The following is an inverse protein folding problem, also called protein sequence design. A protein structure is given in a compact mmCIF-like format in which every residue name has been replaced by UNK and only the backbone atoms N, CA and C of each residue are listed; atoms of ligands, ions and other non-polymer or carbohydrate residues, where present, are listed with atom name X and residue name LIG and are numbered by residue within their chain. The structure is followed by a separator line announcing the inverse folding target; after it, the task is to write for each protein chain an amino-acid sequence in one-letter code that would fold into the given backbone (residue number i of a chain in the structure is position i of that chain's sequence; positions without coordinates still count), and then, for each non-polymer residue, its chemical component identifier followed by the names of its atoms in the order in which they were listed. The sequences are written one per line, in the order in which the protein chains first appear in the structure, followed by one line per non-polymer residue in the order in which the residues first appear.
data_IF_025266551051
#
_entry.id   IF_025266551051
#
_cell.length_a   1.000
_cell.length_b   1.000
_cell.length_c   1.000
_cell.angle_alpha   90.00
_cell.angle_beta   90.00
_cell.angle_gamma   90.00
#
_symmetry.space_group_name_H-M   'P 1'
#
loop_
_entity.id
_entity.type
_entity.pdbx_description
1 polymer ?
#
# COMPACT_ATOMS: atom_id res chain seq x y z
N UNK A 1 17.72 -28.77 0.70
CA UNK A 1 17.95 -27.82 1.65
C UNK A 1 17.10 -27.00 1.73
N UNK A 2 16.68 -26.41 2.77
CA UNK A 2 15.33 -25.45 3.03
C UNK A 2 15.95 -24.01 1.82
N UNK A 3 14.79 -22.85 1.26
CA UNK A 3 15.15 -21.63 0.28
C UNK A 3 15.63 -20.93 1.51
N UNK A 4 16.92 -20.59 1.07
CA UNK A 4 17.60 -19.56 1.72
C UNK A 4 16.73 -17.82 1.29
N UNK A 5 16.91 -17.05 1.84
CA UNK A 5 16.33 -15.67 2.08
C UNK A 5 17.12 -15.11 1.12
N UNK A 6 18.43 -15.42 0.33
CA UNK A 6 18.45 -14.63 -0.40
C UNK A 6 18.27 -15.11 -2.11
N UNK A 7 17.43 -16.63 -1.98
CA UNK A 7 17.15 -17.21 -3.29
C UNK A 7 15.37 -16.87 -3.14
N UNK A 8 14.77 -16.67 -2.10
CA UNK A 8 13.17 -16.28 -2.03
C UNK A 8 13.03 -14.60 -2.49
N UNK A 9 14.75 -13.59 -1.82
CA UNK A 9 13.69 -12.59 -2.44
C UNK A 9 14.46 -12.13 -3.83
N UNK A 10 15.07 -12.84 -4.69
CA UNK A 10 16.12 -12.75 -6.13
C UNK A 10 14.07 -13.70 -6.43
N UNK A 11 13.69 -14.37 -6.41
CA UNK A 11 12.54 -15.11 -6.80
C UNK A 11 11.27 -13.78 -6.67
N UNK A 12 11.30 -13.41 -6.10
CA UNK A 12 10.20 -12.58 -5.25
C UNK A 12 10.38 -11.47 -6.12
N UNK A 13 11.52 -10.59 -6.42
CA UNK A 13 12.22 -9.85 -7.42
C UNK A 13 11.56 -10.07 -8.99
N UNK A 14 11.02 -11.52 -9.24
CA UNK A 14 10.31 -12.08 -10.88
C UNK A 14 8.97 -11.63 -10.29
N UNK A 15 8.60 -11.84 -9.77
CA UNK A 15 6.98 -11.58 -9.64
C UNK A 15 6.62 -10.00 -9.92
N UNK A 16 6.32 -9.60 -11.17
CA UNK A 16 5.45 -8.05 -10.89
C UNK A 16 4.46 -7.92 -10.15
N UNK A 17 4.40 -6.65 -9.38
CA UNK A 17 3.45 -6.29 -8.41
C UNK A 17 3.13 -4.79 -8.39
N UNK A 18 1.72 -4.19 -8.37
CA UNK A 18 1.58 -2.95 -8.71
C UNK A 18 1.98 -2.47 -7.12
N UNK A 19 2.47 -1.04 -7.55
CA UNK A 19 2.68 -0.55 -6.50
C UNK A 19 1.92 0.87 -5.21
N UNK A 20 1.29 0.03 -4.04
CA UNK A 20 0.25 1.11 -3.26
C UNK A 20 1.11 1.92 -2.18
N UNK A 21 0.75 2.85 -1.96
CA UNK A 21 0.59 3.79 -0.97
C UNK A 21 -0.59 3.23 -0.03
N UNK A 22 0.07 2.92 1.20
CA UNK A 22 -1.39 2.27 2.28
C UNK A 22 -1.42 3.15 3.18
N UNK A 23 -1.70 3.81 3.94
CA UNK A 23 -2.05 5.35 4.95
C UNK A 23 -3.35 4.78 5.33
N UNK A 24 -2.91 5.29 6.60
CA UNK A 24 -3.75 5.39 7.85
C UNK A 24 -3.70 6.79 8.50
N UNK A 25 -5.04 7.02 9.04
CA UNK A 25 -4.93 8.41 10.08
C UNK A 25 -6.43 7.96 10.78
N UNK A 26 -6.29 8.21 12.23
CA UNK A 26 -6.86 8.38 13.27
C UNK A 26 -6.54 8.88 14.54
N UNK A 27 -6.79 8.20 15.35
CA UNK A 27 -6.54 8.79 17.31
C UNK A 27 -4.97 8.32 17.37
N UNK A 28 -4.73 7.28 16.81
CA UNK A 28 -3.04 6.93 16.77
C UNK A 28 -2.13 7.76 16.07
N UNK A 29 -2.78 8.68 15.03
CA UNK A 29 -1.96 9.66 14.50
C UNK A 29 -1.88 8.89 13.12
N UNK A 30 -1.14 9.93 12.05
CA UNK A 30 -1.25 9.77 10.45
C UNK A 30 -0.15 9.01 10.19
N UNK A 31 -0.37 8.04 9.68
CA UNK A 31 0.46 7.01 8.94
C UNK A 31 0.67 6.83 7.11
N UNK A 32 1.55 6.01 6.84
CA UNK A 32 1.57 5.56 5.47
C UNK A 32 3.16 4.68 4.86
N UNK A 33 2.54 3.66 4.53
CA UNK A 33 4.12 2.81 3.50
C UNK A 33 4.13 2.74 2.47
N UNK A 34 5.38 2.38 1.10
CA UNK A 34 4.82 2.03 0.47
C UNK A 34 4.82 -0.29 0.49
N UNK A 35 4.06 -0.40 -0.25
CA UNK A 35 3.82 -1.74 -0.11
C UNK A 35 3.27 -2.52 -1.38
N UNK A 36 4.19 -3.55 -1.97
CA UNK A 36 3.29 -4.47 -3.29
C UNK A 36 2.68 -5.68 -2.20
N UNK A 37 2.80 -6.02 -1.23
CA UNK A 37 2.10 -7.19 -0.79
C UNK A 37 0.59 -6.80 -0.60
N UNK A 38 -0.21 -6.36 -1.62
CA UNK A 38 -1.50 -6.60 -1.45
C UNK A 38 -1.94 -7.26 -2.04
N UNK A 39 -3.41 -8.03 -1.98
CA UNK A 39 -3.89 -8.82 -2.34
C UNK A 39 -5.78 -9.33 -2.09
N UNK A 40 -6.38 -9.14 -3.05
CA UNK A 40 -7.72 -9.55 -3.30
C UNK A 40 -7.96 -10.97 -2.68
N UNK A 41 -8.91 -10.92 -1.60
CA UNK A 41 -9.62 -12.08 -1.04
C UNK A 41 -10.74 -12.66 -1.38
N UNK A 42 -11.84 -11.27 -1.50
CA UNK A 42 -13.25 -12.00 -2.02
C UNK A 42 -13.70 -10.69 -2.31
N UNK A 43 -14.77 -10.80 -2.99
CA UNK A 43 -15.93 -10.33 -3.66
C UNK A 43 -16.80 -9.98 -3.04
N UNK A 44 -17.32 -10.94 -1.75
CA UNK A 44 -18.24 -11.10 -0.92
C UNK A 44 -17.85 -11.97 0.57
N UNK A 45 -17.93 -10.89 1.70
CA UNK A 45 -18.11 -8.97 1.72
C UNK A 45 -16.56 -8.84 1.13
N UNK A 46 -16.68 -7.87 -0.22
CA UNK A 46 -15.26 -7.05 -0.45
C UNK A 46 -13.68 -7.01 0.06
N UNK A 47 -13.08 -7.31 0.22
CA UNK A 47 -11.86 -7.73 1.35
C UNK A 47 -10.69 -8.00 0.54
N UNK A 48 -9.68 -7.57 1.01
CA UNK A 48 -8.15 -7.38 0.71
C UNK A 48 -7.45 -8.06 1.62
N UNK A 49 -6.18 -8.45 1.69
CA UNK A 49 -5.49 -8.34 2.37
C UNK A 49 -3.85 -7.38 2.20
N UNK A 50 -3.26 -6.87 2.83
CA UNK A 50 -2.17 -6.45 3.05
C UNK A 50 -1.03 -7.17 4.51
N UNK A 51 0.25 -7.27 3.94
CA UNK A 51 1.31 -7.06 4.85
C UNK A 51 1.97 -6.22 4.98
N UNK A 52 1.81 -6.22 6.28
CA UNK A 52 2.72 -4.65 7.08
C UNK A 52 3.69 -5.86 8.12
N UNK A 53 5.17 -5.13 7.91
CA UNK A 53 6.23 -5.29 8.53
C UNK A 53 6.13 -4.96 9.90
N UNK A 54 6.17 -5.67 10.89
CA UNK A 54 6.30 -5.56 12.12
C UNK A 54 7.27 -4.85 12.92
N UNK A 55 8.39 -5.12 12.36
CA UNK A 55 9.44 -4.22 12.63
C UNK A 55 9.74 -2.24 12.28
N UNK A 56 8.50 -2.34 11.41
CA UNK A 56 8.56 -0.95 11.59
C UNK A 56 7.51 -0.36 12.39
N UNK A 57 7.99 0.37 13.08
CA UNK A 57 6.83 1.30 13.82
C UNK A 57 5.67 2.09 13.59
N UNK A 58 5.74 2.25 12.00
CA UNK A 58 4.67 3.09 11.44
C UNK A 58 3.08 1.23 11.18
N UNK A 59 3.80 0.25 11.47
CA UNK A 59 2.41 -0.36 11.72
C UNK A 59 1.73 -0.89 12.56
N UNK A 60 1.92 -0.44 13.74
CA UNK A 60 1.37 -0.12 14.92
C UNK A 60 0.56 0.83 14.74
N UNK A 61 0.75 1.90 13.76
CA UNK A 61 -0.46 2.96 13.56
C UNK A 61 -1.64 2.25 12.72
N UNK A 62 -1.63 1.57 12.08
CA UNK A 62 -2.66 1.00 11.09
C UNK A 62 -3.23 -0.49 12.15
N UNK A 63 -3.04 -0.68 13.23
CA UNK A 63 -3.39 -1.57 13.79
C UNK A 63 -4.23 -0.79 15.06
N UNK A 64 -3.82 -0.27 15.67
CA UNK A 64 -4.50 1.14 16.40
C UNK A 64 -5.50 2.20 16.22
N UNK A 65 -5.27 2.12 14.62
CA UNK A 65 -6.63 2.97 14.13
C UNK A 65 -7.39 2.26 13.57
N UNK A 66 -7.48 0.92 13.01
CA UNK A 66 -8.24 -0.13 12.64
C UNK A 66 -9.04 0.28 11.23
N UNK A 67 -8.41 1.38 10.75
CA UNK A 67 -8.76 1.29 9.24
C UNK A 67 -7.15 1.66 8.23
N UNK A 68 -7.74 1.85 7.11
CA UNK A 68 -6.57 1.67 6.13
C UNK A 68 -7.44 2.17 4.67
N UNK A 69 -6.18 2.79 3.90
CA UNK A 69 -6.70 3.05 2.64
C UNK A 69 -5.43 2.74 1.99
N UNK A 70 -5.81 1.64 0.87
CA UNK A 70 -4.63 1.47 -0.57
C UNK A 70 -5.15 2.05 -1.46
N UNK A 71 -4.34 2.69 -1.69
CA UNK A 71 -3.92 3.66 -3.32
C UNK A 71 -3.01 3.01 -3.94
N UNK A 72 -3.49 2.41 -5.29
CA UNK A 72 -2.54 2.07 -6.42
C UNK A 72 -2.34 3.21 -6.82
N UNK A 73 -0.91 3.15 -7.27
CA UNK A 73 0.02 4.43 -7.96
C UNK A 73 -0.40 4.08 -9.40
N UNK A 74 -0.60 5.49 -9.99
CA UNK A 74 -0.70 5.80 -11.24
C UNK A 74 0.63 5.56 -12.22
N UNK A 75 0.84 5.53 -13.11
CA UNK A 75 1.90 5.45 -13.73
C UNK A 75 3.14 7.03 -13.41
N UNK A 76 2.47 7.81 -13.57
CA UNK A 76 3.33 9.12 -13.20
C UNK A 76 3.59 9.28 -11.84
N UNK A 77 3.21 8.33 -11.16
CA UNK A 77 3.03 8.65 -9.40
C UNK A 77 4.59 7.90 -8.72
N UNK A 78 5.45 7.43 -9.45
CA UNK A 78 7.25 6.84 -8.66
C UNK A 78 7.58 7.88 -7.50
N UNK A 79 7.18 9.47 -7.53
CA UNK A 79 7.97 10.23 -6.78
C UNK A 79 7.29 9.69 -5.65
N UNK A 80 5.46 9.75 -5.31
CA UNK A 80 5.17 9.29 -4.07
C UNK A 80 5.32 8.18 -3.65
N UNK A 81 6.11 6.70 -4.48
CA UNK A 81 6.39 5.55 -3.61
C UNK A 81 7.99 5.90 -3.28
N UNK A 82 8.29 6.45 -3.85
CA UNK A 82 10.08 7.20 -3.44
C UNK A 82 9.72 7.82 -1.38
N UNK A 83 9.04 8.90 -1.87
CA UNK A 83 8.58 9.54 -0.90
C UNK A 83 8.03 8.36 0.62
N UNK A 84 7.60 7.88 0.36
CA UNK A 84 7.02 7.00 1.48
C UNK A 84 8.00 5.24 1.58
N UNK A 85 8.90 5.39 0.64
CA UNK A 85 9.56 4.23 0.71
C UNK A 85 10.85 4.49 1.04
N UNK A 86 11.48 5.70 1.70
CA UNK A 86 12.52 6.17 2.56
C UNK A 86 12.80 6.00 3.39
N UNK A 87 13.83 5.93 3.91
CA UNK A 87 14.28 5.59 5.70
C UNK A 87 13.98 6.23 6.36
N UNK A 88 13.47 6.06 7.41
CA UNK A 88 12.65 6.88 8.51
C UNK A 88 13.55 7.95 9.25
N UNK A 89 14.87 7.58 8.97
CA UNK A 89 15.64 8.92 9.67
C UNK A 89 15.86 9.72 8.60
N UNK A 90 15.41 9.77 7.13
CA UNK A 90 15.91 10.80 6.30
C UNK A 90 14.33 11.74 5.94
N UNK A 91 13.06 11.14 6.32
CA UNK A 91 11.96 11.78 5.91
C UNK A 91 11.17 11.90 7.20
N UNK A 92 10.15 12.16 7.66
CA UNK A 92 9.51 12.64 8.52
C UNK A 92 7.71 12.42 7.73
N UNK A 93 6.57 11.66 8.42
CA UNK A 93 5.67 11.58 7.55
C UNK A 93 4.83 12.87 6.78
N UNK A 94 5.63 13.90 7.09
CA UNK A 94 4.65 15.77 7.38
C UNK A 94 5.30 15.41 5.69
N UNK A 95 6.89 15.31 5.49
CA UNK A 95 7.33 15.07 3.95
C UNK A 95 7.13 14.20 3.21
N UNK A 96 6.66 13.39 3.67
CA UNK A 96 6.23 12.12 2.93
C UNK A 96 4.30 12.46 2.39
N UNK A 97 3.86 13.29 3.45
CA UNK A 97 2.57 13.42 2.71
C UNK A 97 2.21 14.41 1.76
N UNK A 98 3.61 15.31 1.65
CA UNK A 98 4.24 16.52 0.66
C UNK A 98 4.30 16.63 -0.47
N UNK A 99 4.27 14.74 -0.74
CA UNK A 99 4.66 14.12 -1.96
C UNK A 99 3.62 13.86 -3.14
N UNK A 100 2.45 14.54 -2.22
CA UNK A 100 1.07 14.27 -3.28
C UNK A 100 -0.13 14.54 -2.69
N UNK A 101 -1.44 15.22 -3.01
CA UNK A 101 -2.47 15.99 -2.73
C UNK A 101 -3.69 14.61 -2.39
N UNK A 102 -3.62 14.57 -1.24
CA UNK A 102 -5.07 13.94 -0.35
C UNK A 102 -6.23 14.34 0.28
N UNK A 103 -7.16 13.22 -0.34
CA UNK A 103 -8.82 13.60 0.43
C UNK A 103 -8.88 12.19 1.44
N UNK A 104 -10.29 11.99 1.37
CA UNK A 104 -10.82 10.42 2.48
C UNK A 104 -11.89 10.50 1.73
N UNK A 105 -12.24 9.38 2.22
CA UNK A 105 -13.73 8.47 1.56
C UNK A 105 -14.38 8.62 2.84
N UNK A 106 -14.69 6.87 3.51
CA UNK A 106 -15.92 6.62 4.11
C UNK A 106 -14.73 6.85 5.96
N UNK A 107 -13.61 5.74 5.87
CA UNK A 107 -13.35 5.77 6.47
C UNK A 107 -12.22 6.61 7.66
N UNK A 108 -11.92 7.87 6.50
CA UNK A 108 -10.95 8.88 7.10
C UNK A 108 -9.32 8.73 6.86
N UNK A 109 -9.29 7.58 6.31
CA UNK A 109 -7.56 7.41 5.86
C UNK A 109 -7.72 7.69 4.77
N UNK A 110 -6.16 8.35 4.29
CA UNK A 110 -5.81 9.63 3.19
C UNK A 110 -5.85 8.73 2.14
N UNK A 111 -6.51 9.19 1.29
CA UNK A 111 -6.74 8.95 -0.08
C UNK A 111 -6.04 9.56 -0.81
N UNK A 112 -5.29 8.99 -2.31
CA UNK A 112 -4.18 9.55 -2.43
C UNK A 112 -4.95 10.16 -4.29
N UNK A 113 -4.84 11.57 -4.33
CA UNK A 113 -5.55 11.87 -5.72
C UNK A 113 -4.75 11.53 -6.61
N UNK A 114 -5.06 11.10 -8.00
CA UNK A 114 -4.65 10.67 -9.10
C UNK A 114 -4.05 9.25 -9.05
N UNK A 115 -4.35 8.36 -8.00
CA UNK A 115 -4.49 7.24 -7.80
C UNK A 115 -5.23 6.40 -8.73
N UNK A 116 -4.69 5.39 -9.52
CA UNK A 116 -5.22 4.56 -10.45
C UNK A 116 -6.33 3.80 -9.45
N UNK A 117 -6.18 3.18 -8.61
CA UNK A 117 -7.32 3.15 -7.75
C UNK A 117 -6.96 3.45 -6.17
N UNK A 118 -7.94 3.38 -5.60
CA UNK A 118 -8.21 3.57 -3.59
C UNK A 118 -9.41 2.84 -3.64
N UNK A 119 -9.02 1.83 -2.17
CA UNK A 119 -9.68 1.12 -1.44
C UNK A 119 -9.71 1.84 0.23
N UNK A 120 -10.36 2.09 0.54
CA UNK A 120 -10.76 2.58 1.78
C UNK A 120 -11.60 1.47 2.70
N UNK A 121 -11.08 0.98 3.54
CA UNK A 121 -11.07 -0.09 4.21
C UNK A 121 -11.05 -0.06 5.73
N UNK A 122 -11.66 -0.90 6.39
CA UNK A 122 -11.79 -1.38 7.81
C UNK A 122 -11.07 -2.36 8.12
N UNK A 123 -10.09 -2.30 9.09
CA UNK A 123 -9.57 -3.66 9.50
C UNK A 123 -10.60 -4.73 10.04
N UNK A 124 -10.75 -6.09 9.91
CA UNK A 124 -11.60 -6.99 10.31
C UNK A 124 -10.13 -7.94 11.03
N UNK A 125 -9.29 -8.61 10.82
CA UNK A 125 -8.74 -9.63 10.85
C UNK A 125 -7.70 -9.34 10.77
N UNK A 126 -6.25 -9.90 12.05
CA UNK A 126 -5.13 -9.74 11.50
C UNK A 126 -4.44 -10.95 11.91
N UNK A 127 -3.47 -11.60 11.00
CA UNK A 127 -2.60 -12.65 11.49
C UNK A 127 -1.25 -12.35 11.39
N UNK A 128 -0.47 -13.01 12.64
CA UNK A 128 0.80 -12.77 12.50
C UNK A 128 1.68 -13.49 11.93
N UNK A 129 2.52 -13.46 11.18
CA UNK A 129 3.46 -14.63 10.40
C UNK A 129 4.76 -14.31 10.26
N UNK A 130 5.42 -14.81 10.88
CA UNK A 130 7.05 -14.60 11.38
C UNK A 130 7.23 -12.86 11.24
N UNK A 131 8.10 -12.35 10.27
CA UNK A 131 8.14 -10.61 10.61
C UNK A 131 7.26 -9.59 10.06
N UNK A 132 5.99 -10.13 9.69
CA UNK A 132 4.91 -9.70 8.89
C UNK A 132 3.65 -10.22 9.89
N UNK A 133 2.60 -9.20 9.93
CA UNK A 133 1.48 -9.14 9.94
C UNK A 133 0.80 -9.26 8.60
N UNK A 134 -0.08 -9.59 8.67
CA UNK A 134 -1.33 -10.24 7.52
C UNK A 134 -2.42 -9.34 7.74
N UNK A 135 -2.95 -8.66 7.34
CA UNK A 135 -3.88 -7.59 8.01
C UNK A 135 -4.99 -7.90 6.45
N UNK A 136 -6.29 -8.58 7.06
CA UNK A 136 -7.66 -8.71 6.37
C UNK A 136 -8.54 -7.38 6.58
N UNK A 137 -8.41 -6.50 5.41
CA UNK A 137 -9.60 -5.30 5.24
C UNK A 137 -10.57 -5.62 4.30
N UNK A 138 -11.56 -5.31 4.98
CA UNK A 138 -13.10 -5.09 4.13
C UNK A 138 -13.31 -3.56 3.97
N UNK A 139 -13.52 -3.82 2.50
CA UNK A 139 -13.42 -2.48 1.49
C UNK A 139 -14.93 -1.85 1.88
N UNK A 140 -14.85 -0.52 2.27
CA UNK A 140 -15.86 0.11 2.47
C UNK A 140 -15.80 1.12 1.36
N UNK A 141 -15.14 1.47 0.55
CA UNK A 141 -15.37 2.47 -0.34
C UNK A 141 -14.51 2.20 -1.15
N UNK A 142 -14.49 2.58 -2.57
CA UNK A 142 -13.57 2.59 -3.70
C UNK A 142 -13.67 3.89 -4.53
N UNK A 143 -12.54 4.02 -4.96
CA UNK A 143 -12.06 5.30 -5.95
C UNK A 143 -11.35 4.99 -7.03
N UNK A 144 -11.45 5.13 -8.25
CA UNK A 144 -10.20 4.99 -9.41
C UNK A 144 -10.35 6.05 -10.55
N UNK A 145 -9.27 6.32 -10.63
CA UNK A 145 -9.12 7.38 -11.95
C UNK A 145 -9.54 6.74 -13.26
N UNK A 146 -9.56 7.50 -14.18
CA UNK A 146 -9.50 7.03 -15.59
C UNK A 146 -8.47 6.50 -15.85
N UNK A 147 -9.19 5.23 -16.78
CA UNK A 147 -8.09 4.18 -17.32
C UNK A 147 -7.20 4.62 -18.02
N UNK A 148 -6.96 5.97 -18.55
CA UNK A 148 -5.35 6.65 -19.39
C UNK A 148 -4.16 7.00 -17.95
N UNK A 149 -4.73 6.53 -16.59
CA UNK A 149 -3.58 6.99 -15.70
C UNK A 149 -2.64 6.00 -15.74
N UNK A 150 -2.94 4.96 -16.17
CA UNK A 150 -2.19 3.68 -16.62
C UNK A 150 -1.81 3.03 -15.13
N UNK A 151 -0.75 2.06 -14.41
CA UNK A 151 -0.75 0.92 -13.49
C UNK A 151 1.34 1.74 -13.10
N UNK A 152 1.84 2.23 -11.68
CA UNK A 152 2.52 1.66 -11.70
C UNK A 152 3.23 0.77 -11.16
N UNK A 153 3.74 -0.38 -11.89
CA UNK A 153 4.39 -2.01 -11.36
C UNK A 153 6.03 -1.83 -11.16
N UNK A 154 5.99 -2.59 -10.06
CA UNK A 154 7.28 -2.96 -9.22
C UNK A 154 7.90 -4.24 -9.72
N UNK A 155 8.69 -4.62 -10.76
CA UNK A 155 9.26 -5.92 -11.09
C UNK A 155 10.89 -5.37 -11.26
N UNK A 156 11.70 -6.74 -11.15
CA UNK A 156 13.20 -7.00 -11.45
C UNK A 156 13.63 -5.70 -10.53
N UNK A 157 13.41 -5.58 -9.30
CA UNK A 157 13.77 -4.48 -8.71
C UNK A 157 14.12 -3.02 -9.05
N UNK A 158 12.92 -2.78 -9.99
CA UNK A 158 12.70 -1.42 -11.19
C UNK A 158 11.13 -1.01 -10.45
N UNK A 159 10.90 0.19 -10.92
CA UNK A 159 9.58 1.06 -11.21
C UNK A 159 8.92 0.76 -13.14
N UNK A 160 8.29 -0.04 -13.24
CA UNK A 160 7.51 0.42 -14.64
C UNK A 160 6.67 0.90 -14.82
N UNK A 161 6.11 1.47 -15.84
CA UNK A 161 5.00 2.39 -15.91
C UNK A 161 4.18 1.39 -16.75
N UNK A 162 3.00 1.17 -16.53
CA UNK A 162 2.22 0.28 -17.68
C UNK A 162 1.32 0.87 -17.89
N UNK A 163 1.16 1.41 -19.53
CA UNK A 163 -0.05 2.08 -20.40
C UNK A 163 -0.98 1.19 -19.77
N UNK A 164 -2.47 2.29 -19.88
CA UNK A 164 -3.87 1.03 -20.40
C UNK A 164 -3.65 0.57 -21.60
N UNK A 165 -4.08 -0.58 -21.64
CA UNK A 165 -4.15 -1.80 -22.97
C UNK A 165 -5.15 -0.99 -24.35
N UNK A 166 -4.48 -1.21 -25.29
CA UNK A 166 -5.39 -0.88 -26.34
C UNK A 166 -6.45 -1.85 -26.08
#
# INVERSE_FOLDING_TARGET
MPVSRQEFRDAMARLGAAVNIVTTDGAAGRGGITATAVCSVTDDPPTLLVCLNRTSPRSALFLANGVLCVNTLSAGQQAVSNAFSAPSDKADMASRFAAGEWGMLATGAPVLAGAAASFDCRITEVLEQGTHSVVFARVEAVRFADMEAGCLMYYARGYHGLPTGQ
#
